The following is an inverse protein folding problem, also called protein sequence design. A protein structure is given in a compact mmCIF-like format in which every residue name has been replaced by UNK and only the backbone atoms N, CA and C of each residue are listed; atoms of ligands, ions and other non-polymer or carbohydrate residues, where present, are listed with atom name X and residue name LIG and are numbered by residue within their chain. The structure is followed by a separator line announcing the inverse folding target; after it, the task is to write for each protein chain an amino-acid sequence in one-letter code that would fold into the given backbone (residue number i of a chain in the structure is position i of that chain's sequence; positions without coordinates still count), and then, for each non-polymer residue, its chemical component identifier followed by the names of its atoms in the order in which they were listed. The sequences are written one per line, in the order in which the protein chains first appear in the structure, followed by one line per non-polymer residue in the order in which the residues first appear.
data_IF_287393447001
#
_entry.id   IF_287393447001
#
_cell.length_a   1.000
_cell.length_b   1.000
_cell.length_c   1.000
_cell.angle_alpha   90.00
_cell.angle_beta   90.00
_cell.angle_gamma   90.00
#
_symmetry.space_group_name_H-M   'P 1'
#
loop_
_entity.id
_entity.type
_entity.pdbx_description
1 polymer ?
#
# COMPACT_ATOMS: atom_id res chain seq x y z
N UNK A 1 22.56 -49.96 -10.46
CA UNK A 1 23.63 -50.06 -9.41
C UNK A 1 24.48 -49.00 -9.16
N UNK A 2 24.47 -48.58 -8.14
CA UNK A 2 24.92 -47.41 -6.57
C UNK A 2 24.19 -46.75 -6.23
N UNK A 3 23.04 -46.79 -5.14
CA UNK A 3 22.81 -45.99 -3.72
C UNK A 3 24.04 -45.25 -3.81
N UNK A 4 23.79 -43.87 -3.02
CA UNK A 4 24.39 -43.14 -2.18
C UNK A 4 23.22 -42.38 -1.52
N UNK A 5 23.49 -43.25 0.25
CA UNK A 5 22.71 -42.45 0.83
C UNK A 5 23.54 -40.94 1.50
N UNK A 6 23.18 -40.18 1.58
CA UNK A 6 23.63 -38.61 2.61
C UNK A 6 22.38 -38.58 3.44
N UNK A 7 23.56 -38.58 4.72
CA UNK A 7 23.57 -38.61 5.89
C UNK A 7 22.62 -37.67 6.42
N UNK A 8 21.15 -37.58 7.31
CA UNK A 8 20.65 -36.40 8.17
C UNK A 8 21.51 -36.27 9.67
N UNK A 9 22.19 -34.75 9.84
CA UNK A 9 22.67 -34.97 11.03
C UNK A 9 21.80 -33.94 11.91
N UNK A 10 21.01 -33.92 12.96
CA UNK A 10 20.39 -33.83 13.61
C UNK A 10 21.46 -32.83 15.02
N UNK A 11 21.10 -31.66 14.94
CA UNK A 11 21.69 -31.03 16.22
C UNK A 11 20.37 -30.60 17.11
N UNK A 12 20.11 -31.19 18.28
CA UNK A 12 19.55 -31.22 19.50
C UNK A 12 20.11 -29.86 19.96
N UNK A 13 20.05 -28.63 20.11
CA UNK A 13 20.33 -28.12 22.01
C UNK A 13 19.11 -27.98 23.09
N UNK A 14 19.65 -28.26 24.11
CA UNK A 14 18.90 -28.40 25.23
C UNK A 14 18.58 -26.90 25.70
N UNK A 15 17.16 -27.36 26.07
CA UNK A 15 16.83 -25.78 26.74
C UNK A 15 16.55 -26.14 28.66
N UNK A 16 17.85 -25.02 28.83
CA UNK A 16 17.87 -24.81 30.55
C UNK A 16 17.07 -23.80 31.05
N UNK A 17 16.44 -23.94 32.27
CA UNK A 17 15.00 -23.30 32.65
C UNK A 17 16.47 -23.13 33.80
N UNK A 18 16.18 -21.91 34.83
CA UNK A 18 16.15 -21.57 36.10
C UNK A 18 15.39 -20.82 36.44
N UNK A 19 14.55 -21.15 37.02
CA UNK A 19 13.60 -20.61 38.29
C UNK A 19 14.24 -19.80 39.47
N UNK A 20 14.16 -18.76 39.97
CA UNK A 20 14.22 -18.22 41.39
C UNK A 20 13.39 -17.47 42.00
N UNK A 21 12.63 -18.10 42.66
CA UNK A 21 11.48 -17.52 43.59
C UNK A 21 12.03 -15.91 44.66
N UNK A 22 11.03 -15.20 44.91
CA UNK A 22 10.35 -14.63 46.25
C UNK A 22 10.76 -13.05 46.46
N UNK A 23 10.11 -12.20 47.07
CA UNK A 23 9.31 -12.14 48.35
C UNK A 23 8.64 -10.49 47.74
N UNK A 24 7.36 -10.97 48.37
CA UNK A 24 6.72 -9.94 48.40
C UNK A 24 6.94 -8.61 49.17
N UNK A 25 6.54 -7.35 49.33
CA UNK A 25 5.94 -6.68 50.79
C UNK A 25 4.85 -5.53 49.86
N UNK A 26 4.05 -5.16 50.60
CA UNK A 26 2.92 -4.36 50.47
C UNK A 26 3.49 -2.96 50.72
N UNK A 27 2.94 -2.04 50.45
CA UNK A 27 1.87 -1.08 50.44
C UNK A 27 1.54 -0.28 49.37
N UNK A 28 0.77 0.59 49.44
CA UNK A 28 -0.21 1.27 49.38
C UNK A 28 -0.08 3.18 48.57
N UNK A 29 -0.67 3.25 47.51
CA UNK A 29 -1.52 4.52 47.49
C UNK A 29 -0.88 5.68 46.69
N UNK A 30 -1.63 5.95 45.54
CA UNK A 30 -2.00 7.40 44.65
C UNK A 30 -0.84 7.68 43.56
N UNK A 31 -2.10 7.54 43.06
CA UNK A 31 -2.58 8.57 41.57
C UNK A 31 -1.82 8.24 40.37
N UNK A 32 -2.99 7.83 39.48
CA UNK A 32 -3.24 8.01 38.01
C UNK A 32 -2.25 9.24 37.49
N UNK A 33 -2.66 8.85 35.79
CA UNK A 33 -1.72 10.01 35.10
C UNK A 33 -0.82 9.13 34.58
N UNK A 34 -0.07 8.35 33.85
CA UNK A 34 0.65 8.26 32.89
C UNK A 34 0.74 6.78 31.68
N UNK A 35 -0.38 6.49 31.96
CA UNK A 35 -0.24 5.30 30.87
C UNK A 35 -1.19 5.47 29.50
N UNK A 36 -1.28 6.86 28.72
CA UNK A 36 -1.74 6.55 27.51
C UNK A 36 -0.76 7.26 26.26
N UNK A 37 0.60 7.40 26.75
CA UNK A 37 1.12 7.58 25.97
C UNK A 37 2.22 6.66 25.52
N UNK A 38 2.78 5.97 26.35
CA UNK A 38 3.52 4.65 25.67
C UNK A 38 2.82 3.63 24.93
N UNK A 39 1.76 3.36 24.06
CA UNK A 39 1.24 2.17 23.63
C UNK A 39 1.02 2.65 21.85
N UNK A 40 1.32 3.99 21.66
CA UNK A 40 1.26 3.96 20.33
C UNK A 40 2.70 4.23 20.20
N UNK A 41 3.45 4.54 20.74
CA UNK A 41 5.27 4.03 19.98
C UNK A 41 5.66 2.74 19.75
N UNK A 42 4.92 1.69 20.70
CA UNK A 42 5.29 0.04 20.39
C UNK A 42 4.94 -0.29 19.07
N UNK A 43 3.58 0.00 18.72
CA UNK A 43 2.49 -0.21 17.46
C UNK A 43 3.45 0.32 16.28
N UNK A 44 3.74 1.64 16.31
CA UNK A 44 4.38 2.30 15.03
C UNK A 44 5.30 1.48 14.55
N UNK A 45 6.38 0.79 15.40
CA UNK A 45 7.50 0.51 15.40
C UNK A 45 7.36 -0.44 14.74
N UNK A 46 6.27 -1.55 14.96
CA UNK A 46 6.12 -2.97 14.43
C UNK A 46 5.65 -3.03 13.07
N UNK A 47 4.92 -2.26 12.80
CA UNK A 47 4.79 -1.85 11.17
C UNK A 47 5.63 -1.91 10.61
N UNK A 48 6.55 -1.01 10.75
CA UNK A 48 8.13 -0.81 9.46
C UNK A 48 8.92 -2.01 9.98
N UNK A 49 8.93 -2.85 10.65
CA UNK A 49 9.63 -3.65 11.06
C UNK A 49 9.18 -4.45 10.30
N UNK A 50 7.91 -5.28 9.83
CA UNK A 50 7.06 -6.23 8.89
C UNK A 50 7.20 -6.14 7.61
N UNK A 51 7.67 -4.56 6.68
CA UNK A 51 7.94 -4.25 5.53
C UNK A 51 8.95 -4.53 5.30
N UNK A 52 9.76 -4.69 6.67
CA UNK A 52 11.08 -5.07 6.61
C UNK A 52 11.83 -6.56 6.28
N UNK A 53 10.94 -7.40 6.60
CA UNK A 53 11.24 -8.74 6.49
C UNK A 53 10.69 -9.56 5.73
N UNK A 54 9.74 -8.90 5.21
CA UNK A 54 8.70 -8.98 4.07
C UNK A 54 9.41 -8.81 2.60
N UNK A 55 10.34 -7.72 2.41
CA UNK A 55 11.18 -7.07 1.40
C UNK A 55 12.19 -7.60 1.27
N UNK A 56 13.23 -7.95 1.63
CA UNK A 56 14.14 -9.13 1.86
C UNK A 56 14.29 -10.17 1.47
N UNK A 57 13.46 -10.63 0.93
CA UNK A 57 13.33 -11.92 0.03
C UNK A 57 13.08 -11.46 -1.37
N UNK A 58 12.29 -10.53 -1.53
CA UNK A 58 11.92 -10.63 -3.09
C UNK A 58 12.60 -9.69 -3.84
N UNK A 59 13.61 -8.34 -2.97
CA UNK A 59 14.75 -7.60 -3.51
C UNK A 59 15.71 -8.39 -4.15
N UNK A 60 16.24 -9.51 -3.32
CA UNK A 60 16.88 -10.36 -3.82
C UNK A 60 16.86 -11.14 -4.83
N UNK A 61 15.93 -11.19 -5.72
CA UNK A 61 15.46 -12.56 -6.49
C UNK A 61 14.93 -11.75 -7.59
N UNK A 62 14.67 -10.31 -7.71
CA UNK A 62 14.76 -9.39 -8.75
C UNK A 62 15.89 -8.47 -9.37
N UNK A 63 16.99 -8.42 -8.92
CA UNK A 63 18.19 -7.98 -8.85
C UNK A 63 18.91 -8.72 -10.60
N UNK A 64 18.82 -9.91 -10.54
CA UNK A 64 19.10 -10.70 -11.41
C UNK A 64 18.62 -10.54 -12.99
N UNK A 65 17.12 -9.97 -12.96
CA UNK A 65 16.52 -9.98 -14.54
C UNK A 65 16.91 -8.62 -14.83
N UNK A 66 17.04 -8.63 -16.45
CA UNK A 66 17.60 -7.76 -17.20
C UNK A 66 16.53 -6.71 -17.42
N UNK A 67 16.67 -5.80 -17.13
CA UNK A 67 15.85 -4.53 -17.40
C UNK A 67 15.77 -4.19 -18.71
N UNK A 68 15.04 -4.23 -19.68
CA UNK A 68 14.77 -3.67 -21.12
C UNK A 68 14.26 -4.95 -21.93
N UNK A 69 13.54 -6.37 -21.80
CA UNK A 69 13.34 -7.03 -22.63
C UNK A 69 11.90 -6.78 -22.99
N UNK A 70 11.44 -6.49 -24.21
CA UNK A 70 10.07 -6.37 -24.47
C UNK A 70 9.04 -7.12 -24.00
N UNK A 71 8.29 -6.89 -22.88
CA UNK A 71 7.76 -7.94 -22.64
C UNK A 71 6.33 -8.45 -23.78
N UNK A 72 6.18 -9.71 -24.17
CA UNK A 72 5.01 -10.51 -24.68
C UNK A 72 4.29 -10.41 -23.90
N UNK A 73 3.12 -10.02 -23.64
CA UNK A 73 2.11 -9.77 -22.96
C UNK A 73 1.26 -11.38 -23.33
N UNK A 74 2.08 -12.19 -21.76
CA UNK A 74 1.32 -13.92 -21.90
C UNK A 74 -0.03 -13.55 -21.47
N UNK A 75 -0.76 -12.72 -21.57
CA UNK A 75 -2.12 -13.03 -20.85
C UNK A 75 -2.91 -11.67 -21.70
N UNK A 76 -4.04 -11.43 -22.48
CA UNK A 76 -4.67 -10.50 -22.85
C UNK A 76 -5.83 -10.36 -22.02
N UNK A 77 -6.41 -9.35 -21.88
CA UNK A 77 -8.00 -8.87 -21.53
C UNK A 77 -8.78 -9.89 -21.98
N UNK A 78 -8.82 -10.20 -23.29
CA UNK A 78 -9.56 -10.96 -23.53
C UNK A 78 -9.81 -12.55 -22.96
N UNK A 79 -8.55 -12.89 -22.29
CA UNK A 79 -8.43 -14.32 -21.45
C UNK A 79 -9.14 -13.94 -20.15
N UNK A 80 -9.22 -13.29 -19.49
CA UNK A 80 -10.56 -13.10 -18.52
C UNK A 80 -11.55 -13.16 -19.19
N UNK A 81 -12.20 -13.08 -19.99
CA UNK A 81 -13.78 -13.15 -20.30
C UNK A 81 -14.25 -12.20 -19.88
N UNK A 82 -13.76 -11.06 -19.68
CA UNK A 82 -14.45 -9.54 -19.45
C UNK A 82 -14.82 -9.09 -20.64
N UNK A 83 -16.35 -8.43 -20.85
CA UNK A 83 -16.54 -7.95 -21.82
C UNK A 83 -16.06 -5.89 -21.72
N UNK A 84 -15.30 -6.13 -22.15
CA UNK A 84 -15.33 -4.80 -21.64
C UNK A 84 -15.12 -3.68 -23.06
N UNK A 85 -15.65 -2.28 -22.63
CA UNK A 85 -16.21 -1.58 -23.35
C UNK A 85 -15.14 -0.36 -22.82
N UNK A 86 -13.51 0.20 -23.22
CA UNK A 86 -12.83 1.20 -22.73
C UNK A 86 -13.51 2.61 -23.32
N UNK A 87 -14.17 2.17 -24.56
CA UNK A 87 -14.99 3.22 -25.14
C UNK A 87 -15.67 4.13 -24.25
N UNK A 88 -16.19 3.97 -23.25
CA UNK A 88 -16.93 4.25 -22.17
C UNK A 88 -16.05 5.28 -20.94
N UNK A 89 -14.78 4.67 -20.73
CA UNK A 89 -14.00 5.68 -19.30
C UNK A 89 -13.55 7.01 -19.97
N UNK A 90 -13.67 7.67 -18.87
CA UNK A 90 -13.44 8.99 -18.93
C UNK A 90 -12.59 9.51 -18.57
N UNK A 91 -11.51 10.49 -19.09
CA UNK A 91 -9.82 10.47 -19.11
C UNK A 91 -9.92 11.21 -17.68
N UNK A 92 -8.80 10.95 -17.25
CA UNK A 92 -8.47 11.76 -15.78
C UNK A 92 -9.12 12.98 -15.63
N UNK A 93 -8.83 13.89 -16.99
CA UNK A 93 -9.13 14.93 -17.02
C UNK A 93 -10.16 15.52 -17.14
N UNK A 94 -11.42 14.75 -17.32
CA UNK A 94 -12.59 14.85 -16.95
C UNK A 94 -13.26 14.67 -15.97
N UNK A 95 -12.68 14.07 -15.00
CA UNK A 95 -13.38 13.53 -13.93
C UNK A 95 -12.47 14.84 -12.71
N UNK A 96 -11.53 14.84 -13.34
CA UNK A 96 -11.00 16.14 -12.66
C UNK A 96 -11.78 17.72 -11.58
N UNK A 97 -12.05 17.32 -10.34
CA UNK A 97 -12.78 18.17 -9.61
C UNK A 97 -12.44 19.63 -9.69
N UNK A 98 -12.98 20.87 -8.84
CA UNK A 98 -12.14 22.11 -9.22
C UNK A 98 -11.38 21.98 -8.23
N UNK A 99 -10.56 21.26 -7.43
CA UNK A 99 -10.08 21.21 -6.61
C UNK A 99 -8.47 20.53 -7.07
N UNK A 100 -8.79 20.33 -8.05
CA UNK A 100 -7.42 19.11 -8.72
C UNK A 100 -6.36 20.18 -8.79
N UNK A 101 -4.67 20.31 -8.41
CA UNK A 101 -4.13 21.47 -8.44
C UNK A 101 -3.52 21.35 -9.17
N UNK A 102 -3.46 23.35 -10.34
CA UNK A 102 -3.29 23.04 -11.53
C UNK A 102 -1.45 22.73 -12.14
N UNK A 103 -0.61 23.06 -10.61
CA UNK A 103 0.65 22.88 -10.57
C UNK A 103 0.96 21.11 -10.33
N UNK A 104 0.33 20.31 -10.21
CA UNK A 104 -0.02 18.54 -10.33
C UNK A 104 0.24 18.55 -8.45
N UNK A 105 -0.48 17.34 -7.98
CA UNK A 105 -0.80 17.15 -6.88
C UNK A 105 1.02 16.77 -6.17
N UNK A 106 0.84 17.30 -4.89
CA UNK A 106 1.95 17.28 -3.83
C UNK A 106 1.27 17.02 -2.66
N UNK A 107 1.30 15.84 -2.29
CA UNK A 107 0.54 15.86 -1.12
C UNK A 107 1.14 14.83 0.09
N UNK A 108 0.73 14.63 1.16
CA UNK A 108 1.32 13.90 2.26
C UNK A 108 0.06 13.28 2.67
N UNK A 109 0.73 11.97 3.23
CA UNK A 109 -0.43 11.21 4.40
C UNK A 109 -0.44 11.28 5.36
N UNK A 110 -1.91 11.76 5.53
CA UNK A 110 -2.17 11.91 7.36
C UNK A 110 -3.16 11.17 7.96
N UNK A 111 -2.61 10.30 8.70
CA UNK A 111 -2.83 9.44 9.95
C UNK A 111 -4.65 9.85 10.36
N UNK A 112 -5.44 9.06 10.33
CA UNK A 112 -6.49 9.19 10.31
C UNK A 112 -7.53 9.38 12.04
N UNK A 113 -6.50 8.96 12.25
CA UNK A 113 -6.06 8.46 14.26
C UNK A 113 -5.87 10.16 14.78
N UNK A 114 -4.59 10.31 13.74
CA UNK A 114 -4.12 11.83 14.60
C UNK A 114 -5.03 13.20 13.62
N UNK A 115 -6.35 12.96 13.07
CA UNK A 115 -7.24 14.15 12.72
C UNK A 115 -7.92 14.98 13.91
N UNK A 116 -8.30 13.84 15.20
CA UNK A 116 -8.75 14.42 16.05
C UNK A 116 -7.99 15.23 17.14
N UNK A 117 -6.29 14.66 17.03
CA UNK A 117 -5.69 15.33 17.49
C UNK A 117 -5.23 16.95 17.48
N UNK A 118 -5.67 17.64 18.17
CA UNK A 118 -5.56 19.35 17.90
C UNK A 118 -4.41 19.66 17.42
N UNK A 119 -2.94 19.37 18.31
CA UNK A 119 -1.55 19.61 17.99
C UNK A 119 -1.20 18.78 16.52
N UNK A 120 -1.33 17.73 16.61
CA UNK A 120 -0.87 16.68 14.82
C UNK A 120 -1.75 17.49 14.01
N UNK A 121 -3.31 17.65 14.19
CA UNK A 121 -3.79 18.35 13.32
C UNK A 121 -3.25 19.93 12.76
N UNK A 122 -3.11 20.71 13.71
CA UNK A 122 -2.80 22.35 13.11
C UNK A 122 -1.01 21.95 12.93
N UNK A 123 0.05 21.08 13.29
CA UNK A 123 1.14 20.96 12.50
C UNK A 123 1.33 21.00 10.62
N UNK A 124 0.04 19.53 10.55
CA UNK A 124 -0.45 19.23 9.33
C UNK A 124 -0.78 20.93 8.56
N UNK A 125 -1.38 21.74 9.13
CA UNK A 125 -2.49 22.62 8.40
C UNK A 125 -1.33 23.73 8.57
N UNK A 126 -0.30 23.56 9.33
CA UNK A 126 1.07 24.79 9.22
C UNK A 126 1.56 24.44 7.99
N UNK A 127 2.15 23.13 7.73
CA UNK A 127 2.96 22.65 7.11
C UNK A 127 1.93 22.49 5.24
N UNK A 128 0.93 22.78 5.43
CA UNK A 128 0.10 23.28 4.16
C UNK A 128 -0.29 24.24 3.92
N UNK A 129 -0.41 25.12 5.11
CA UNK A 129 -0.15 26.58 4.73
C UNK A 129 1.23 27.11 4.37
N UNK A 130 2.64 27.08 4.80
CA UNK A 130 3.68 27.20 4.48
C UNK A 130 4.30 26.83 3.58
N UNK A 131 3.86 26.19 2.34
CA UNK A 131 4.60 24.79 1.46
C UNK A 131 4.01 25.00 0.16
N UNK A 132 4.46 24.52 -0.48
CA UNK A 132 3.70 23.86 -1.94
C UNK A 132 2.61 22.61 -1.84
N UNK A 133 2.89 22.01 -0.76
CA UNK A 133 1.57 20.86 -0.24
C UNK A 133 0.44 21.27 -0.58
N UNK A 134 -0.56 20.61 -1.17
CA UNK A 134 -1.66 20.67 -1.50
C UNK A 134 -2.24 20.01 -1.68
N UNK A 135 -2.10 18.60 -1.32
CA UNK A 135 -2.94 17.55 -1.12
C UNK A 135 -3.12 16.86 0.15
N UNK A 136 -4.25 16.03 0.55
CA UNK A 136 -3.74 15.29 1.83
C UNK A 136 -4.48 13.91 1.58
N UNK A 137 -3.52 12.82 1.81
CA UNK A 137 -4.03 11.28 1.60
C UNK A 137 -4.44 11.14 3.37
N UNK A 138 -6.02 10.36 3.37
CA UNK A 138 -6.32 10.09 4.75
C UNK A 138 -6.88 8.77 4.79
N UNK A 139 -6.87 7.87 5.64
CA UNK A 139 -7.27 6.66 5.17
C UNK A 139 -9.01 6.46 5.48
N UNK A 140 -9.62 6.05 4.95
CA UNK A 140 -10.73 5.71 4.82
C UNK A 140 -11.19 4.36 5.03
N UNK A 141 -10.23 3.39 4.79
CA UNK A 141 -9.93 2.10 5.57
C UNK A 141 -8.46 2.21 5.39
N UNK A 142 -7.82 1.67 7.14
CA UNK A 142 -6.57 1.57 7.88
C UNK A 142 -6.04 0.12 7.25
N UNK A 143 -5.12 -0.11 7.73
CA UNK A 143 -3.89 -1.14 6.89
C UNK A 143 -4.69 -2.35 7.70
N UNK A 144 -5.31 -2.39 8.73
CA UNK A 144 -5.79 -3.51 9.95
C UNK A 144 -7.46 -3.72 9.84
N UNK A 145 -8.00 -2.98 8.39
CA UNK A 145 -9.62 -3.15 8.20
C UNK A 145 -10.46 -2.23 8.81
N UNK A 146 -10.19 -1.74 9.53
CA UNK A 146 -11.38 -0.41 10.28
C UNK A 146 -11.40 0.39 9.27
N UNK A 147 -12.76 0.71 8.70
CA UNK A 147 -13.18 1.59 8.38
C UNK A 147 -13.34 2.86 9.11
N UNK A 148 -12.56 4.25 9.10
CA UNK A 148 -12.28 5.28 9.96
C UNK A 148 -13.34 5.89 9.94
N UNK A 149 -14.03 6.24 9.05
CA UNK A 149 -14.91 7.26 8.62
C UNK A 149 -16.37 6.63 8.91
N UNK A 150 -17.13 7.44 9.34
CA UNK A 150 -18.19 7.45 10.10
C UNK A 150 -19.60 7.78 8.76
N UNK A 151 -19.48 6.96 7.80
CA UNK A 151 -20.12 6.43 6.80
C UNK A 151 -21.48 6.34 6.80
N UNK A 152 -22.66 7.29 6.48
CA UNK A 152 -24.26 6.81 6.91
C UNK A 152 -24.49 5.84 5.89
N UNK A 153 -24.77 4.13 6.25
CA UNK A 153 -24.91 2.89 5.95
C UNK A 153 -25.88 2.01 6.28
N UNK A 154 -26.30 1.11 5.47
CA UNK A 154 -27.10 -0.07 6.04
C UNK A 154 -26.48 -0.99 5.61
N UNK A 155 -25.44 -1.28 4.90
CA UNK A 155 -24.65 -2.48 4.79
C UNK A 155 -23.94 -3.12 6.30
N UNK A 156 -24.16 -4.03 6.25
CA UNK A 156 -23.95 -4.69 7.83
C UNK A 156 -22.09 -5.29 7.77
N UNK A 157 -21.59 -5.08 6.79
CA UNK A 157 -20.27 -5.59 6.81
C UNK A 157 -19.36 -4.36 6.93
N UNK A 158 -19.92 -2.91 6.58
CA UNK A 158 -19.37 -2.00 6.55
C UNK A 158 -19.36 -1.49 8.18
N UNK A 159 -20.70 -1.53 8.51
CA UNK A 159 -21.00 -1.58 9.90
C UNK A 159 -20.49 -1.75 11.27
N UNK A 160 -19.82 -3.11 10.36
CA UNK A 160 -18.63 -4.48 11.52
C UNK A 160 -17.42 -3.54 11.67
N UNK A 161 -17.25 -2.61 10.66
CA UNK A 161 -15.40 -2.73 10.24
C UNK A 161 -15.65 -0.90 10.84
N UNK A 162 -16.79 -0.40 11.26
CA UNK A 162 -16.60 0.92 10.99
C UNK A 162 -16.05 1.37 12.75
N UNK A 163 -14.96 2.41 12.62
CA UNK A 163 -14.51 3.29 13.95
C UNK A 163 -15.41 4.26 14.36
N UNK A 164 -16.22 5.30 13.48
CA UNK A 164 -17.02 6.41 13.57
C UNK A 164 -15.60 7.60 14.04
N UNK A 165 -14.24 7.25 13.58
CA UNK A 165 -13.33 8.38 13.95
C UNK A 165 -13.48 9.55 13.50
N UNK A 166 -13.77 9.63 11.91
CA UNK A 166 -14.39 10.93 11.30
C UNK A 166 -15.41 11.03 10.88
N UNK A 167 -15.86 12.25 10.52
CA UNK A 167 -16.79 12.64 10.23
C UNK A 167 -16.91 12.95 8.44
N UNK A 168 -16.75 12.30 7.28
CA UNK A 168 -16.29 12.13 6.07
C UNK A 168 -16.61 13.56 5.44
N UNK A 169 -17.74 13.92 5.29
CA UNK A 169 -18.24 15.08 4.73
C UNK A 169 -17.96 16.60 5.42
N UNK A 170 -17.89 16.94 7.06
CA UNK A 170 -17.31 17.58 7.91
C UNK A 170 -15.44 17.63 7.45
N UNK A 171 -15.15 16.64 7.23
CA UNK A 171 -13.63 16.69 6.97
C UNK A 171 -13.17 16.96 5.73
N UNK A 172 -14.19 16.77 4.60
CA UNK A 172 -13.93 17.06 3.35
C UNK A 172 -13.96 18.67 2.91
N UNK A 173 -15.46 18.97 3.30
CA UNK A 173 -15.78 20.65 3.41
C UNK A 173 -14.23 21.29 3.99
N UNK A 174 -14.23 21.28 5.00
CA UNK A 174 -12.94 21.70 5.90
C UNK A 174 -11.43 21.85 5.38
N UNK A 175 -11.47 20.59 4.25
CA UNK A 175 -10.14 21.10 3.71
C UNK A 175 -10.13 21.72 2.35
N UNK A 176 -11.91 21.29 1.95
CA UNK A 176 -12.00 22.30 0.71
C UNK A 176 -12.20 23.64 1.01
N UNK A 177 -11.89 24.00 2.32
CA UNK A 177 -12.16 25.42 2.63
C UNK A 177 -10.86 26.05 2.56
N UNK A 178 -10.01 24.76 2.23
CA UNK A 178 -8.43 26.13 2.32
C UNK A 178 -7.93 25.26 1.45
N UNK A 179 -8.32 24.96 -0.02
CA UNK A 179 -8.57 24.65 -1.40
C UNK A 179 -7.28 23.30 -1.14
N UNK A 180 -7.54 22.53 -0.55
CA UNK A 180 -6.84 21.17 0.20
C UNK A 180 -7.38 20.32 -1.11
N UNK A 181 -6.89 19.36 -1.99
CA UNK A 181 -7.67 18.48 -2.60
C UNK A 181 -7.48 16.75 -1.58
N UNK A 182 -8.36 16.62 -1.55
CA UNK A 182 -8.55 15.11 -0.90
C UNK A 182 -8.46 13.66 -1.28
N UNK A 183 -7.63 12.84 -1.21
CA UNK A 183 -7.68 11.92 -1.25
C UNK A 183 -7.82 10.71 -0.67
N UNK A 184 -8.97 9.96 -0.59
CA UNK A 184 -9.48 8.86 0.17
C UNK A 184 -8.49 7.45 -0.38
N UNK A 185 -7.57 7.24 0.87
CA UNK A 185 -6.89 5.54 0.69
C UNK A 185 -7.64 4.57 1.15
N UNK A 186 -7.86 3.61 0.24
CA UNK A 186 -8.73 2.57 1.10
C UNK A 186 -7.37 1.01 1.08
N UNK A 187 -6.96 0.66 2.03
CA UNK A 187 -6.49 -0.80 2.23
C UNK A 187 -7.22 -1.44 1.51
N UNK A 188 -7.12 -2.14 0.25
CA UNK A 188 -7.87 -3.49 -0.42
C UNK A 188 -8.05 -4.81 0.65
N UNK A 189 -7.16 -5.41 -0.04
CA UNK A 189 -7.01 -7.13 0.52
C UNK A 189 -6.37 -7.58 1.61
N UNK A 190 -5.89 -6.31 2.37
CA UNK A 190 -5.26 -6.68 3.80
C UNK A 190 -6.40 -5.88 4.56
N UNK A 191 -7.01 -7.39 5.76
CA UNK A 191 -8.34 -6.96 5.99
C UNK A 191 -8.26 -7.99 7.11
N UNK A 192 -7.72 -7.64 8.65
CA UNK A 192 -7.68 -8.63 9.33
C UNK A 192 -9.69 -8.04 10.33
N UNK A 193 -10.20 -7.17 10.45
CA UNK A 193 -11.09 -7.18 11.03
C UNK A 193 -12.45 -7.68 10.19
N UNK A 194 -12.62 -7.48 8.75
CA UNK A 194 -13.48 -8.49 8.40
C UNK A 194 -12.85 -9.72 7.63
N UNK A 195 -12.21 -9.90 8.04
CA UNK A 195 -12.31 -11.76 7.76
C UNK A 195 -12.21 -12.63 8.93
N UNK A 196 -11.91 -11.89 10.40
CA UNK A 196 -12.31 -12.18 11.51
C UNK A 196 -13.93 -12.16 11.27
N UNK A 197 -14.83 -11.74 11.00
CA UNK A 197 -16.16 -12.00 10.60
C UNK A 197 -16.59 -12.77 9.60
N UNK A 198 -15.94 -13.34 8.59
CA UNK A 198 -16.02 -13.99 7.26
C UNK A 198 -15.07 -14.47 7.16
N UNK A 199 -14.43 -15.60 7.75
CA UNK A 199 -13.15 -16.34 7.39
C UNK A 199 -13.25 -16.77 6.11
N UNK A 200 -14.36 -17.28 5.15
CA UNK A 200 -14.51 -17.67 3.99
C UNK A 200 -13.83 -16.28 3.10
N UNK A 201 -14.01 -15.06 3.70
CA UNK A 201 -13.66 -14.22 2.47
C UNK A 201 -12.15 -13.97 2.64
N UNK A 202 -11.35 -14.89 3.37
CA UNK A 202 -9.82 -14.93 3.42
C UNK A 202 -9.34 -16.46 2.75
N UNK A 203 -7.91 -16.53 3.52
CA UNK A 203 -7.60 -18.09 3.20
C UNK A 203 -7.45 -18.58 4.59
N UNK A 204 -7.40 -19.63 4.48
CA UNK A 204 -7.88 -20.89 6.03
C UNK A 204 -6.53 -21.22 5.94
N UNK A 205 -5.82 -22.19 7.10
CA UNK A 205 -5.35 -23.59 7.19
C UNK A 205 -6.20 -24.68 6.65
N UNK A 206 -5.36 -25.77 6.72
CA UNK A 206 -6.13 -27.36 6.49
C UNK A 206 -7.06 -27.34 7.75
N UNK A 207 -6.94 -27.16 8.96
CA UNK A 207 -8.28 -27.07 9.94
C UNK A 207 -9.27 -26.34 10.31
N UNK A 208 -9.50 -25.37 9.27
CA UNK A 208 -10.24 -24.05 9.07
C UNK A 208 -9.74 -22.93 9.98
N UNK A 209 -8.52 -22.88 10.04
CA UNK A 209 -8.19 -21.65 11.15
C UNK A 209 -7.98 -20.68 9.95
N UNK A 210 -8.37 -19.19 10.32
CA UNK A 210 -8.15 -18.32 9.52
C UNK A 210 -6.08 -18.01 9.41
N UNK A 211 -6.24 -18.42 8.17
CA UNK A 211 -4.42 -17.57 7.98
C UNK A 211 -4.33 -16.04 8.50
N UNK A 212 -3.11 -15.98 8.80
CA UNK A 212 -2.35 -14.72 9.34
C UNK A 212 -0.99 -14.83 8.78
N UNK A 213 -0.98 -13.78 8.26
CA UNK A 213 1.20 -13.75 8.16
C UNK A 213 2.24 -13.72 9.46
N UNK A 214 3.19 -13.02 9.60
CA UNK A 214 4.25 -13.18 10.73
C UNK A 214 3.95 -12.45 11.60
N UNK A 215 3.11 -11.25 11.60
CA UNK A 215 2.53 -10.19 12.29
C UNK A 215 0.63 -10.05 12.38
N UNK A 216 0.47 -10.82 12.06
CA UNK A 216 -1.36 -11.57 12.85
C UNK A 216 -1.86 -10.87 11.76
N UNK A 217 -1.53 -10.44 10.63
CA UNK A 217 -2.04 -9.66 9.64
C UNK A 217 -3.13 -10.30 8.71
N UNK A 218 -4.29 -10.54 8.33
CA UNK A 218 -5.13 -11.22 7.43
C UNK A 218 -5.41 -10.64 6.21
N UNK A 219 -5.55 -11.69 5.23
CA UNK A 219 -5.46 -10.63 3.94
C UNK A 219 -7.35 -11.61 3.57
N UNK A 220 -7.93 -10.57 2.81
CA UNK A 220 -9.19 -11.15 2.07
C UNK A 220 -8.67 -11.42 1.03
N UNK A 221 -9.50 -12.47 -0.09
CA UNK A 221 -9.55 -13.34 -1.34
C UNK A 221 -9.57 -12.44 -2.43
N UNK A 222 -8.83 -11.87 -2.90
CA UNK A 222 -8.91 -11.09 -4.17
C UNK A 222 -9.75 -12.06 -5.22
N UNK A 223 -10.14 -13.20 -5.15
CA UNK A 223 -10.74 -14.14 -6.01
C UNK A 223 -11.97 -13.94 -5.93
N UNK A 224 -12.47 -13.67 -4.71
CA UNK A 224 -14.01 -13.26 -4.66
C UNK A 224 -14.42 -12.05 -4.99
N UNK A 225 -15.45 -12.33 -5.72
CA UNK A 225 -16.18 -11.11 -6.16
C UNK A 225 -17.15 -9.88 -4.91
N UNK A 226 -17.12 -10.70 -4.04
CA UNK A 226 -18.22 -10.42 -2.43
C UNK A 226 -16.82 -9.32 -2.36
N UNK A 227 -15.56 -9.78 -1.87
CA UNK A 227 -14.82 -9.43 -1.06
C UNK A 227 -14.85 -8.21 -2.26
N UNK A 228 -14.64 -8.03 -3.39
CA UNK A 228 -13.79 -6.45 -4.17
C UNK A 228 -15.53 -5.69 -4.04
N UNK A 229 -16.80 -6.17 -3.95
CA UNK A 229 -17.73 -6.00 -3.61
C UNK A 229 -17.41 -4.88 -2.54
N UNK A 230 -16.90 -5.42 -1.52
CA UNK A 230 -17.02 -4.79 -0.16
C UNK A 230 -16.43 -3.45 -0.04
N UNK A 231 -14.96 -3.72 -1.18
CA UNK A 231 -13.68 -2.28 -1.16
C UNK A 231 -14.26 -1.37 -1.85
N UNK A 232 -15.54 -1.63 -3.00
CA UNK A 232 -15.79 -0.64 -4.00
C UNK A 232 -17.05 -0.39 -3.62
N UNK A 233 -17.73 -0.70 -2.87
CA UNK A 233 -18.61 -0.41 -1.63
C UNK A 233 -18.21 1.18 -0.90
N UNK A 234 -17.41 0.93 -0.24
CA UNK A 234 -16.69 1.63 0.75
C UNK A 234 -16.35 3.11 -0.03
N UNK A 235 -14.98 2.66 -1.41
CA UNK A 235 -15.02 3.47 -2.15
C UNK A 235 -15.87 4.28 -2.66
N UNK A 236 -16.94 4.10 -2.79
CA UNK A 236 -18.31 4.72 -3.46
C UNK A 236 -18.58 5.40 -2.27
N UNK A 237 -18.89 5.09 -1.05
CA UNK A 237 -19.36 5.89 0.47
C UNK A 237 -18.18 7.37 0.18
N UNK A 238 -17.09 6.61 0.08
CA UNK A 238 -16.16 8.12 0.40
C UNK A 238 -16.25 8.94 -1.10
N UNK A 239 -16.65 8.18 -2.28
CA UNK A 239 -16.90 9.55 -3.09
C UNK A 239 -17.97 10.30 -3.14
N UNK A 240 -18.77 9.70 -2.58
CA UNK A 240 -20.47 10.34 -2.31
C UNK A 240 -20.38 11.18 -1.32
N UNK A 241 -19.07 11.00 -0.22
CA UNK A 241 -18.68 12.21 0.63
C UNK A 241 -18.46 13.21 0.07
N UNK A 242 -17.65 13.37 -0.94
CA UNK A 242 -16.82 13.97 -1.87
C UNK A 242 -15.54 14.31 -1.68
N UNK A 243 -15.36 12.94 -1.25
CA UNK A 243 -13.48 13.14 -2.11
C UNK A 243 -13.43 13.04 -3.52
N UNK A 244 -12.16 13.97 -3.71
CA UNK A 244 -11.88 14.41 -4.61
C UNK A 244 -11.04 12.92 -5.61
N UNK A 245 -10.40 12.23 -5.02
CA UNK A 245 -9.96 10.72 -5.63
C UNK A 245 -9.86 9.64 -4.59
N UNK A 246 -10.56 8.63 -5.39
CA UNK A 246 -9.74 6.96 -4.24
C UNK A 246 -8.69 6.62 -4.80
N UNK A 247 -7.42 5.99 -3.70
CA UNK A 247 -6.57 5.55 -3.89
C UNK A 247 -6.97 3.81 -3.22
N UNK A 248 -6.29 3.27 -4.32
CA UNK A 248 -6.42 1.83 -3.25
C UNK A 248 -5.00 1.55 -3.51
N UNK A 249 -4.50 0.95 -1.92
CA UNK A 249 -3.21 0.52 -1.78
C UNK A 249 -3.82 -1.53 -1.27
N UNK A 250 -2.52 -1.85 -1.29
CA UNK A 250 -2.53 -3.13 -0.95
C UNK A 250 -3.45 -3.88 -2.19
N UNK A 251 -3.65 -3.67 -3.11
CA UNK A 251 -4.26 -4.00 -4.24
C UNK A 251 -3.28 -5.30 -4.66
N UNK A 252 -3.18 -6.51 -3.85
CA UNK A 252 -2.20 -7.76 -4.16
C UNK A 252 -2.26 -8.83 -3.37
N UNK A 253 -2.35 -9.84 -3.53
CA UNK A 253 -1.87 -11.09 -2.65
C UNK A 253 -0.92 -10.61 -1.47
N UNK A 254 -0.61 -11.57 -0.37
CA UNK A 254 0.16 -11.63 0.59
C UNK A 254 0.88 -11.94 -0.36
N UNK A 255 2.19 -11.30 0.42
CA UNK A 255 4.03 -11.50 -0.40
C UNK A 255 3.92 -13.14 0.25
N UNK A 256 4.90 -13.50 -0.87
CA UNK A 256 5.33 -14.82 -1.11
C UNK A 256 4.39 -15.43 -1.13
N UNK A 257 3.34 -15.34 -1.33
CA UNK A 257 1.67 -16.10 -1.72
C UNK A 257 2.16 -17.42 -2.55
N UNK A 258 2.94 -17.61 -3.42
CA UNK A 258 3.40 -18.22 -4.32
C UNK A 258 4.33 -19.36 -3.95
N UNK A 259 4.49 -19.73 -2.80
CA UNK A 259 5.45 -20.74 -2.19
C UNK A 259 4.49 -20.92 -0.95
N UNK A 260 3.85 -20.52 -0.12
CA UNK A 260 2.97 -21.05 0.86
C UNK A 260 1.48 -21.33 0.23
N UNK A 261 0.72 -20.29 -0.73
CA UNK A 261 -0.71 -20.49 -0.80
C UNK A 261 -1.32 -21.65 -1.77
N UNK A 262 -0.42 -22.83 -2.26
CA UNK A 262 -1.04 -23.90 -2.36
C UNK A 262 -1.17 -24.91 -0.72
N UNK A 263 -1.13 -24.45 0.14
CA UNK A 263 -1.23 -24.95 1.40
C UNK A 263 -2.19 -24.59 2.40
N UNK A 264 -2.99 -23.29 1.84
CA UNK A 264 -4.15 -22.75 2.27
C UNK A 264 -5.58 -23.22 1.34
N UNK A 265 -6.68 -23.34 2.00
CA UNK A 265 -7.60 -23.55 1.82
C UNK A 265 -8.44 -21.94 1.65
N UNK A 266 -9.00 -21.82 -0.11
CA UNK A 266 -9.39 -20.95 -0.69
C UNK A 266 -10.16 -20.91 -1.95
N UNK A 267 -11.44 -20.44 -2.09
CA UNK A 267 -11.80 -20.06 -3.55
C UNK A 267 -10.65 -20.03 -4.57
N UNK A 268 -10.87 -20.12 -5.60
CA UNK A 268 -10.24 -19.28 -6.61
C UNK A 268 -11.59 -18.80 -7.61
N UNK A 269 -13.12 -18.81 -7.15
CA UNK A 269 -14.02 -17.63 -7.61
C UNK A 269 -13.88 -18.54 -9.50
N UNK A 270 -14.39 -17.52 -9.92
CA UNK A 270 -14.67 -17.41 -11.59
C UNK A 270 -13.43 -18.59 -12.10
N UNK A 271 -11.84 -18.57 -11.64
CA UNK A 271 -10.70 -18.95 -11.82
C UNK A 271 -10.79 -20.21 -12.01
N UNK A 272 -11.81 -20.86 -10.79
CA UNK A 272 -11.20 -22.09 -10.39
C UNK A 272 -11.27 -23.11 -11.25
N UNK A 273 -11.90 -23.36 -12.77
CA UNK A 273 -11.72 -24.07 -13.70
C UNK A 273 -11.08 -23.54 -14.64
N UNK A 274 -10.65 -22.34 -14.90
CA UNK A 274 -9.75 -22.34 -15.91
C UNK A 274 -8.15 -22.76 -15.96
N UNK A 275 -8.03 -23.08 -17.18
CA UNK A 275 -6.58 -24.11 -17.72
C UNK A 275 -5.73 -22.58 -17.44
N UNK A 276 -5.32 -22.10 -16.57
CA UNK A 276 -4.55 -21.17 -16.37
C UNK A 276 -3.23 -20.95 -15.43
N UNK A 277 -2.05 -20.79 -15.10
CA UNK A 277 -1.46 -20.64 -14.78
C UNK A 277 -1.85 -19.93 -13.43
N UNK A 278 -0.93 -20.58 -12.01
CA UNK A 278 -1.81 -19.98 -11.05
C UNK A 278 -1.20 -18.50 -10.49
N UNK A 279 -0.04 -18.17 -11.45
CA UNK A 279 0.68 -16.73 -11.49
C UNK A 279 -0.67 -15.88 -12.35
N UNK A 280 -0.97 -16.43 -13.25
CA UNK A 280 -1.87 -15.86 -14.21
C UNK A 280 -3.36 -15.32 -13.78
N UNK A 281 -3.81 -16.97 -12.81
CA UNK A 281 -5.24 -16.35 -12.47
C UNK A 281 -4.98 -14.84 -11.34
N UNK A 282 -3.45 -14.89 -10.34
CA UNK A 282 -3.65 -14.13 -9.64
C UNK A 282 -3.42 -12.68 -10.24
N UNK A 283 -2.77 -12.78 -11.38
CA UNK A 283 -2.85 -11.26 -11.97
C UNK A 283 -3.94 -11.19 -12.40
N UNK A 284 -4.72 -11.88 -13.29
CA UNK A 284 -6.32 -11.60 -13.76
C UNK A 284 -6.93 -11.33 -12.74
N UNK A 285 -7.27 -11.67 -11.49
CA UNK A 285 -8.09 -11.09 -10.24
C UNK A 285 -7.46 -9.75 -9.67
N UNK A 286 -6.78 -9.56 -9.80
CA UNK A 286 -5.86 -8.25 -9.08
C UNK A 286 -6.29 -6.94 -10.36
N UNK A 287 -5.87 -7.28 -11.59
CA UNK A 287 -6.07 -6.74 -12.75
C UNK A 287 -7.71 -6.56 -12.93
N UNK A 288 -8.29 -7.49 -12.23
CA UNK A 288 -9.94 -7.30 -13.35
C UNK A 288 -10.72 -6.47 -11.54
N UNK A 289 -10.30 -6.39 -10.65
CA UNK A 289 -10.83 -5.56 -9.71
C UNK A 289 -10.09 -4.10 -9.86
N UNK A 290 -9.13 -3.84 -10.36
CA UNK A 290 -8.57 -2.61 -10.61
C UNK A 290 -9.39 -1.96 -11.52
N UNK A 291 -9.84 -2.77 -13.17
CA UNK A 291 -11.02 -2.39 -14.19
C UNK A 291 -12.26 -2.42 -13.63
N UNK A 292 -12.68 -2.97 -12.92
CA UNK A 292 -13.90 -3.36 -12.26
C UNK A 292 -14.34 -1.43 -11.42
N UNK A 293 -13.14 -1.64 -10.40
CA UNK A 293 -13.08 -0.20 -9.44
C UNK A 293 -13.31 0.69 -10.37
N UNK A 294 -12.16 0.93 -11.64
CA UNK A 294 -12.70 2.02 -12.08
C UNK A 294 -14.00 2.99 -12.84
N UNK A 295 -14.39 1.14 -13.04
CA UNK A 295 -16.00 1.37 -14.11
C UNK A 295 -16.79 1.75 -13.04
N UNK A 296 -16.75 1.63 -12.11
CA UNK A 296 -17.67 1.90 -10.61
C UNK A 296 -17.80 2.97 -10.26
N UNK A 297 -16.68 4.06 -10.20
CA UNK A 297 -16.36 5.10 -9.63
C UNK A 297 -16.33 6.08 -11.01
N UNK A 298 -16.21 5.67 -12.38
CA UNK A 298 -16.81 6.88 -12.93
C UNK A 298 -17.77 6.92 -13.03
N UNK A 299 -18.88 6.33 -13.28
CA UNK A 299 -20.17 6.87 -12.54
C UNK A 299 -20.42 7.97 -11.62
N UNK A 300 -19.37 8.19 -10.67
CA UNK A 300 -19.56 9.07 -10.00
C UNK A 300 -18.29 10.44 -10.75
N UNK A 301 -17.74 9.99 -11.03
CA UNK A 301 -16.70 11.14 -11.55
C UNK A 301 -15.54 11.28 -10.88
N UNK A 302 -15.43 10.38 -10.76
CA UNK A 302 -13.88 10.40 -9.60
C UNK A 302 -13.26 9.60 -9.88
N UNK A 303 -11.56 10.12 -10.18
CA UNK A 303 -10.23 9.88 -10.32
C UNK A 303 -10.13 8.31 -9.70
N UNK A 304 -9.69 7.65 -10.01
CA UNK A 304 -9.18 6.31 -9.21
C UNK A 304 -7.63 6.23 -8.84
N UNK A 305 -6.82 6.08 -8.19
CA UNK A 305 -5.40 5.49 -8.62
C UNK A 305 -5.01 4.44 -7.23
N UNK A 306 -3.99 3.63 -7.92
CA UNK A 306 -3.60 2.48 -7.15
C UNK A 306 -2.21 2.79 -6.92
N UNK A 307 -1.92 2.26 -5.44
CA UNK A 307 -0.36 2.29 -5.18
C UNK A 307 0.10 0.96 -5.15
N UNK A 308 1.26 0.75 -5.90
CA UNK A 308 1.92 -0.39 -6.59
C UNK A 308 3.26 -0.58 -5.76
N UNK A 309 3.74 -2.10 -5.25
CA UNK A 309 4.96 -1.87 -5.00
C UNK A 309 6.32 -1.60 -5.96
N UNK A 310 7.38 -0.49 -5.74
CA UNK A 310 8.37 -0.40 -6.78
C UNK A 310 8.78 -1.09 -7.74
N UNK A 311 9.35 -2.46 -7.25
CA UNK A 311 9.95 -3.24 -7.87
C UNK A 311 8.44 -4.43 -8.87
N UNK A 312 7.17 -4.09 -8.74
CA UNK A 312 6.35 -4.69 -9.59
C UNK A 312 6.92 -3.74 -10.89
N UNK A 313 7.18 -2.92 -11.12
CA UNK A 313 8.30 -1.74 -12.55
C UNK A 313 9.18 -2.51 -13.22
N UNK A 314 10.41 -3.17 -12.26
CA UNK A 314 10.84 -4.01 -12.12
C UNK A 314 10.92 -5.20 -12.59
N UNK A 315 10.55 -5.89 -12.44
CA UNK A 315 10.55 -7.59 -12.64
C UNK A 315 8.68 -7.07 -13.62
N UNK A 316 8.31 -6.42 -14.15
CA UNK A 316 7.47 -6.05 -14.56
C UNK A 316 5.98 -6.80 -14.26
N UNK A 317 6.11 -8.10 -14.01
CA UNK A 317 4.97 -9.02 -13.64
C UNK A 317 5.38 -9.64 -12.48
N UNK A 318 4.47 -9.16 -11.12
CA UNK A 318 5.06 -10.23 -9.65
C UNK A 318 4.07 -10.93 -9.73
N UNK A 319 3.84 -12.42 -10.30
CA UNK A 319 3.12 -13.27 -10.11
C UNK A 319 2.68 -13.80 -9.04
N UNK A 320 3.57 -13.68 -7.82
CA UNK A 320 2.91 -13.85 -6.39
C UNK A 320 2.43 -13.28 -5.84
N UNK A 321 2.37 -12.39 -5.57
CA UNK A 321 1.04 -11.39 -5.34
C UNK A 321 0.19 -11.07 -6.62
N UNK A 322 0.16 -10.95 -7.14
CA UNK A 322 -0.47 -10.53 -8.71
C UNK A 322 -0.78 -9.53 -9.44
N UNK A 323 0.42 -8.49 -9.47
CA UNK A 323 0.80 -7.20 -9.35
C UNK A 323 1.36 -7.74 -11.19
N UNK A 324 0.87 -7.07 -12.26
CA UNK A 324 1.60 -6.96 -13.30
C UNK A 324 1.40 -5.41 -13.76
N UNK A 325 2.40 -4.65 -13.81
CA UNK A 325 2.76 -3.15 -13.88
C UNK A 325 1.78 -2.50 -15.17
N UNK A 326 2.37 -3.24 -15.70
CA UNK A 326 1.35 -2.96 -17.55
C UNK A 326 0.17 -3.34 -17.38
N UNK A 327 -1.05 -4.02 -17.49
CA UNK A 327 -2.04 -4.27 -17.22
C UNK A 327 -2.40 -3.14 -16.31
N UNK A 328 -2.12 -3.39 -14.83
CA UNK A 328 -3.02 -2.58 -13.70
C UNK A 328 -2.45 -1.17 -14.31
N UNK A 329 -1.72 -0.31 -14.84
CA UNK A 329 -1.49 0.81 -15.43
C UNK A 329 -2.18 1.81 -16.72
N UNK A 330 -2.58 0.36 -17.29
CA UNK A 330 -3.74 0.62 -18.33
C UNK A 330 -5.30 0.84 -17.55
N UNK A 331 -5.50 0.20 -16.67
CA UNK A 331 -6.68 0.02 -15.89
C UNK A 331 -6.86 1.64 -14.87
N UNK A 332 -6.00 2.63 -14.46
CA UNK A 332 -5.92 3.49 -13.95
C UNK A 332 -5.59 4.51 -13.92
N UNK A 333 -6.32 6.01 -13.44
CA UNK A 333 -5.88 7.14 -13.72
C UNK A 333 -4.84 7.42 -13.76
N UNK A 334 -4.40 7.39 -12.19
CA UNK A 334 -2.74 7.34 -11.74
C UNK A 334 -2.49 6.24 -11.35
N UNK A 335 -1.18 6.02 -11.33
CA UNK A 335 -0.14 5.04 -10.43
C UNK A 335 0.49 5.67 -9.80
N UNK A 336 1.11 4.68 -8.08
CA UNK A 336 1.28 5.83 -7.22
C UNK A 336 2.61 4.55 -6.98
N UNK A 337 3.62 4.35 -7.54
CA UNK A 337 4.73 3.44 -7.03
C UNK A 337 5.37 3.85 -5.77
N UNK A 338 5.51 3.28 -4.74
CA UNK A 338 6.43 3.20 -3.71
C UNK A 338 7.61 2.94 -4.13
N UNK A 339 8.67 4.26 -4.35
CA UNK A 339 9.55 4.21 -4.40
C UNK A 339 10.46 4.62 -3.37
N UNK A 340 10.10 4.36 -2.08
CA UNK A 340 11.25 4.20 -0.72
C UNK A 340 12.34 3.86 -0.84
N UNK A 341 13.58 4.47 -0.84
CA UNK A 341 14.75 4.53 -1.25
C UNK A 341 15.52 3.06 0.05
N UNK A 342 14.42 3.16 1.43
CA UNK A 342 14.97 2.27 2.02
C UNK A 342 14.85 0.65 1.72
N UNK A 343 13.21 0.46 0.94
CA UNK A 343 12.88 -0.72 0.31
C UNK A 343 13.85 -0.95 -0.99
N UNK A 344 14.48 -0.76 -0.99
CA UNK A 344 15.17 -1.63 -2.32
C UNK A 344 17.03 -1.70 -1.86
N UNK A 345 17.09 -3.27 -1.97
CA UNK A 345 18.49 -4.20 -1.74
C UNK A 345 19.64 -3.48 -2.26
N UNK A 346 20.74 -4.13 -2.00
CA UNK A 346 22.17 -3.48 -1.93
C UNK A 346 21.93 -3.72 -3.77
N UNK A 347 22.47 -3.02 -4.37
CA UNK A 347 23.29 -2.55 -5.57
C UNK A 347 21.65 -2.33 -6.60
N UNK A 348 20.56 -2.60 -5.92
CA UNK A 348 19.11 -2.46 -7.20
C UNK A 348 20.11 -0.32 -7.47
N UNK A 349 19.15 -0.86 -8.93
CA UNK A 349 19.30 0.22 -10.01
C UNK A 349 21.04 0.63 -9.76
N UNK A 350 21.75 -0.38 -10.24
CA UNK A 350 23.40 0.00 -9.96
C UNK A 350 23.53 1.46 -8.93
N UNK A 351 23.20 1.31 -7.92
CA UNK A 351 23.09 1.80 -6.52
C UNK A 351 23.42 0.52 -5.68
N UNK A 352 24.70 1.11 -5.31
CA UNK A 352 25.32 0.13 -4.19
C UNK A 352 24.54 0.37 -2.85
N UNK A 353 24.17 1.36 -2.13
CA UNK A 353 23.32 1.48 -0.76
C UNK A 353 22.61 2.46 -1.23
N UNK A 354 21.04 1.96 -1.46
CA UNK A 354 19.74 3.08 -2.70
C UNK A 354 19.53 4.10 -1.17
N UNK A 355 19.24 3.79 -0.13
CA UNK A 355 18.93 4.85 1.12
C UNK A 355 19.92 5.91 1.54
N UNK A 356 21.31 5.40 0.81
CA UNK A 356 22.04 6.64 0.95
C UNK A 356 22.30 7.55 -0.25
N UNK A 357 21.47 6.95 -0.98
CA UNK A 357 21.31 8.03 -2.47
C UNK A 357 20.37 8.08 -3.16
N UNK A 358 19.02 8.97 -2.51
CA UNK A 358 17.66 9.21 -2.54
C UNK A 358 17.48 10.05 -3.88
N UNK A 359 18.48 10.75 -4.36
CA UNK A 359 18.01 11.73 -5.48
C UNK A 359 19.04 10.39 -6.98
N UNK A 360 19.42 9.76 -6.59
CA UNK A 360 19.79 8.65 -7.95
C UNK A 360 19.11 7.92 -7.61
N UNK A 361 18.38 7.19 -6.62
CA UNK A 361 16.85 6.04 -6.92
C UNK A 361 15.96 6.45 -7.58
N UNK A 362 15.56 7.65 -6.89
CA UNK A 362 14.33 8.25 -7.33
C UNK A 362 14.30 8.47 -8.90
N UNK A 363 15.48 9.23 -9.23
CA UNK A 363 15.95 9.63 -11.07
C UNK A 363 15.89 8.54 -11.54
N UNK A 364 16.69 7.81 -11.01
CA UNK A 364 16.63 5.94 -12.28
C UNK A 364 15.35 5.22 -12.41
N UNK A 365 14.80 5.49 -10.86
CA UNK A 365 13.28 5.07 -10.85
C UNK A 365 12.45 5.12 -12.28
N UNK A 366 12.47 6.57 -12.12
CA UNK A 366 11.30 7.54 -13.00
C UNK A 366 11.71 7.48 -14.02
N UNK A 367 13.18 7.13 -14.75
CA UNK A 367 13.45 7.35 -15.88
C UNK A 367 12.72 5.61 -16.37
N UNK A 368 13.22 5.03 -15.77
CA UNK A 368 12.51 3.63 -16.10
C UNK A 368 11.28 3.33 -16.21
N UNK A 369 10.22 3.64 -15.51
CA UNK A 369 8.55 4.38 -15.26
C UNK A 369 8.20 5.01 -16.46
N UNK A 370 8.86 6.07 -16.65
CA UNK A 370 8.78 6.78 -17.86
C UNK A 370 8.83 6.28 -19.23
N UNK A 371 10.16 5.16 -19.76
CA UNK A 371 10.38 4.46 -20.72
C UNK A 371 8.75 3.56 -20.61
N UNK A 372 8.82 2.59 -19.71
CA UNK A 372 7.77 1.54 -19.78
C UNK A 372 6.35 2.25 -19.86
N UNK A 373 5.85 3.24 -19.30
CA UNK A 373 5.00 4.17 -19.14
C UNK A 373 4.51 4.78 -21.05
N UNK A 374 5.14 5.12 -21.72
CA UNK A 374 5.13 5.51 -22.79
C UNK A 374 4.94 4.79 -23.61
N UNK A 375 5.01 3.18 -23.25
CA UNK A 375 4.33 2.39 -24.79
C UNK A 375 3.28 2.06 -24.32
N UNK A 376 2.34 2.17 -23.06
CA UNK A 376 1.08 1.87 -23.31
C UNK A 376 0.11 2.60 -24.08
N UNK A 377 -1.02 2.10 -24.54
CA UNK A 377 -1.58 2.94 -25.42
C UNK A 377 -2.58 4.16 -24.35
N UNK A 378 -2.86 3.84 -23.13
CA UNK A 378 -3.56 4.98 -22.56
C UNK A 378 -2.82 4.94 -21.07
N UNK A 379 -1.82 5.79 -21.08
CA UNK A 379 -0.89 5.62 -19.60
C UNK A 379 -1.49 6.38 -18.62
N UNK A 380 -1.10 5.96 -17.05
CA UNK A 380 -2.05 6.87 -16.32
C UNK A 380 -0.92 8.02 -16.00
N UNK A 381 -0.93 8.95 -15.22
CA UNK A 381 -0.11 10.02 -14.57
C UNK A 381 0.76 8.72 -13.64
N UNK A 382 1.87 9.47 -13.75
CA UNK A 382 2.99 8.63 -12.35
C UNK A 382 2.59 9.60 -11.09
N UNK A 383 2.39 9.33 -10.43
CA UNK A 383 2.61 10.22 -8.83
C UNK A 383 3.26 8.81 -7.55
N UNK A 384 4.72 9.21 -7.80
CA UNK A 384 5.15 8.23 -6.65
C UNK A 384 5.12 8.78 -4.92
N UNK A 385 4.98 7.47 -4.20
CA UNK A 385 5.10 7.97 -3.26
C UNK A 385 6.76 7.89 -3.08
N UNK A 386 6.89 9.16 -2.10
CA UNK A 386 8.25 9.26 -1.57
C UNK A 386 8.74 9.34 0.11
N UNK A 387 9.88 8.40 0.76
CA UNK A 387 9.97 8.85 2.02
C UNK A 387 10.17 10.05 2.64
N UNK A 388 9.39 10.03 3.67
CA UNK A 388 9.95 10.96 5.23
C UNK A 388 10.23 10.15 6.13
N UNK A 389 11.05 9.51 6.26
CA UNK A 389 10.87 8.64 7.49
C UNK A 389 12.87 7.91 7.22
N UNK A 390 13.07 7.86 8.43
CA UNK A 390 14.51 7.31 8.86
C UNK A 390 14.71 5.67 8.84
N UNK A 391 14.75 4.95 8.12
CA UNK A 391 15.09 3.52 7.90
C UNK A 391 16.14 2.79 9.12
N UNK A 392 16.25 2.83 10.13
CA UNK A 392 17.58 2.45 10.69
C UNK A 392 17.18 0.67 10.78
N UNK A 393 16.64 0.25 10.61
CA UNK A 393 16.28 -1.01 11.03
C UNK A 393 17.05 -2.30 9.21
N UNK A 394 17.31 -1.14 8.46
CA UNK A 394 18.00 -2.20 7.32
C UNK A 394 19.53 -1.81 7.39
N UNK A 395 20.05 -1.49 9.08
CA UNK A 395 21.40 -2.03 9.26
C UNK A 395 22.49 -1.22 9.27
N UNK A 396 23.71 -1.15 10.48
CA UNK A 396 24.16 0.07 10.30
C UNK A 396 25.24 0.48 9.02
N UNK A 397 24.81 1.48 8.81
CA UNK A 397 25.70 2.29 7.26
C UNK A 397 25.45 1.59 5.93
N UNK A 398 23.80 1.01 6.02
CA UNK A 398 23.08 1.36 4.74
C UNK A 398 22.04 2.25 4.80
N UNK A 399 21.90 2.74 5.80
CA UNK A 399 20.93 3.66 6.33
C UNK A 399 21.45 5.19 5.94
N UNK A 400 20.48 6.54 5.78
CA UNK A 400 21.02 7.98 6.74
C UNK A 400 19.81 8.06 7.18
N UNK A 401 19.76 9.12 8.06
CA UNK A 401 19.04 9.97 8.53
C UNK A 401 18.35 10.90 7.28
N UNK A 402 16.69 10.49 7.23
CA UNK A 402 16.33 11.41 6.28
C UNK A 402 15.50 12.87 6.94
N UNK A 403 16.69 14.01 6.84
CA UNK A 403 16.37 15.08 7.12
C UNK A 403 15.67 15.71 5.78
N UNK A 404 16.02 17.27 6.30
CA UNK A 404 15.55 18.05 5.11
C UNK A 404 16.05 17.97 3.25
N UNK A 405 17.79 17.57 3.43
CA UNK A 405 18.47 17.29 2.19
C UNK A 405 17.70 16.15 1.91
N UNK A 406 17.56 15.37 2.60
CA UNK A 406 17.28 13.56 1.85
C UNK A 406 15.75 13.70 1.25
N UNK A 407 15.01 14.63 2.01
CA UNK A 407 13.83 14.65 1.18
C UNK A 407 13.85 15.67 -0.11
N UNK A 408 14.33 16.54 0.03
CA UNK A 408 14.16 17.46 -0.94
C UNK A 408 15.55 16.85 -2.33
N UNK A 409 16.12 16.09 -2.25
CA UNK A 409 16.90 15.42 -2.87
C UNK A 409 15.98 14.34 -3.37
N UNK A 410 15.01 13.72 -2.89
CA UNK A 410 14.04 12.92 -3.87
C UNK A 410 12.76 13.89 -4.57
N UNK A 411 12.32 14.96 -4.32
CA UNK A 411 11.91 15.96 -4.64
C UNK A 411 12.57 16.62 -6.01
N UNK A 412 13.53 16.78 -5.94
CA UNK A 412 14.49 17.39 -7.09
C UNK A 412 14.44 16.28 -7.81
N UNK A 413 14.98 15.07 -7.39
CA UNK A 413 15.05 13.87 -8.97
C UNK A 413 13.39 13.47 -9.30
N UNK A 414 12.23 13.83 -8.63
CA UNK A 414 10.82 13.73 -9.35
C UNK A 414 10.93 15.42 -10.48
N UNK A 415 11.06 16.65 -10.22
CA UNK A 415 11.21 17.47 -10.96
C UNK A 415 12.15 17.74 -12.12
N UNK A 416 13.35 17.63 -11.82
CA UNK A 416 14.51 16.95 -12.86
C UNK A 416 13.90 15.30 -13.75
N UNK A 417 13.04 14.29 -13.60
CA UNK A 417 12.74 14.10 -14.12
C UNK A 417 11.47 14.29 -15.40
N UNK A 418 10.91 15.49 -15.30
CA UNK A 418 9.97 16.66 -15.90
C UNK A 418 8.78 16.01 -15.28
N UNK A 419 8.43 15.20 -14.35
CA UNK A 419 7.20 15.38 -13.46
C UNK A 419 7.15 16.37 -12.27
N UNK A 420 5.93 16.24 -11.90
CA UNK A 420 6.07 17.15 -11.10
C UNK A 420 4.67 16.83 -9.75
N UNK A 421 4.19 15.72 -9.40
CA UNK A 421 3.48 15.30 -9.26
C UNK A 421 3.69 14.20 -7.91
N UNK A 422 3.55 14.00 -6.92
CA UNK A 422 4.36 13.00 -5.73
C UNK A 422 3.45 13.21 -4.39
N UNK A 423 3.40 11.54 -3.57
CA UNK A 423 3.34 11.98 -2.58
C UNK A 423 4.15 11.53 -1.44
N UNK A 424 4.07 12.05 -0.43
CA UNK A 424 5.18 11.71 0.84
C UNK A 424 4.46 10.79 2.16
N UNK A 425 5.29 9.65 2.45
CA UNK A 425 4.51 9.11 3.26
C UNK A 425 5.91 9.43 4.55
N UNK A 426 5.22 9.27 5.84
CA UNK A 426 5.18 9.04 7.41
C UNK A 426 4.36 8.99 8.13
N UNK A 427 4.44 7.46 8.62
CA UNK A 427 3.06 6.78 9.11
C UNK A 427 2.85 7.28 10.63
N UNK A 428 3.99 7.94 11.05
CA UNK A 428 3.95 8.94 12.36
C UNK A 428 2.75 10.18 12.47
N UNK A 429 2.93 10.71 10.76
CA UNK A 429 2.51 11.99 10.67
C UNK A 429 3.35 13.47 10.92
N UNK A 430 4.88 12.77 11.20
CA UNK A 430 5.99 13.62 11.69
C UNK A 430 6.90 13.93 10.52
N UNK A 431 6.20 14.90 9.80
CA UNK A 431 7.16 15.24 8.73
C UNK A 431 8.34 16.48 9.00
N UNK A 432 9.31 15.82 8.08
CA UNK A 432 10.67 16.69 8.34
C UNK A 432 10.51 18.28 8.13
N UNK A 433 10.99 19.06 9.25
CA UNK A 433 10.66 20.92 8.83
C UNK A 433 11.40 21.11 7.94
N UNK A 434 11.01 22.55 7.71
CA UNK A 434 11.75 23.33 6.61
C UNK A 434 12.36 22.93 5.44
N UNK A 435 11.64 21.24 4.80
CA UNK A 435 11.75 21.43 3.33
C UNK A 435 11.14 22.30 2.56
N UNK A 436 11.61 22.39 1.03
CA UNK A 436 11.04 23.00 0.09
C UNK A 436 10.52 21.98 -1.13
N UNK A 437 9.09 21.65 -0.29
CA UNK A 437 7.53 20.27 -0.95
C UNK A 437 7.34 21.14 -2.36
#
# INVERSE_FOLDING_TARGET
MKNKKVLISFFLLCVLVLASCSKKSTDTSTTTEKEASESVEEDNSKEDASNKEENKGLVNDAVDKEVGVPYEVGVTPDDYNMDYDTSRLLSLNEKKSKYYPKDGVKGLYFNTYNINNPETYQKIMDLMDNTRLNTIVVDIKDDWGNVTMNFDTDDEDIKYSKTDIVDPVDFVEKMHEKGIYVIGRVTTFKDSIITEKHPDWGFTLEDGTLWTNGHGEAFMNPFLKEVQDYDIKIAKLAAKAGFDEIQFDYVRFAEGFETFGDTLNYSRGEFENKEMEEGDKRVGAITGFVRRAREELQDMNVPMSIDVFGYALQVQRADGIGQDFGEMSNETDVISSMIYPSHWGLNSFDIEKPDLEPYELVKRYLAAEQEYLSQLEHPPVSRPWIQDFTATWIGEGNWMEYDKDAVEAQIKAIYDSGQNEFLIWNASGEYTEDVDY
#
